data_IF_069285515186
#
_entry.id   IF_069285515186
#
_cell.length_a   1.000
_cell.length_b   1.000
_cell.length_c   1.000
_cell.angle_alpha   90.00
_cell.angle_beta   90.00
_cell.angle_gamma   90.00
#
_symmetry.space_group_name_H-M   'P 1'
#
loop_
_entity.id
_entity.type
_entity.pdbx_description
1 polymer ?
#
# COMPACT_ATOMS: atom_id res chain seq x y z
N UNK A 1 -72.98 -17.85 13.39
CA UNK A 1 -71.88 -17.06 14.31
C UNK A 1 -70.71 -18.25 14.05
N UNK A 2 -69.93 -17.89 13.23
CA UNK A 2 -69.03 -17.57 12.80
C UNK A 2 -68.51 -17.26 11.22
N UNK A 3 -67.94 -16.49 10.58
CA UNK A 3 -67.40 -16.39 8.88
C UNK A 3 -66.21 -16.54 9.04
N UNK A 4 -65.46 -16.67 8.20
CA UNK A 4 -64.20 -17.15 7.45
C UNK A 4 -63.14 -15.99 7.19
N UNK A 5 -62.08 -16.62 7.32
CA UNK A 5 -60.46 -16.12 6.50
C UNK A 5 -59.40 -16.01 7.52
N UNK A 6 -58.61 -16.47 7.02
CA UNK A 6 -57.27 -16.74 6.11
C UNK A 6 -56.23 -16.17 7.25
N UNK A 7 -55.61 -16.79 7.21
CA UNK A 7 -53.86 -16.19 7.75
C UNK A 7 -52.98 -16.80 6.13
N UNK A 8 -52.45 -15.93 5.35
CA UNK A 8 -51.33 -16.13 4.34
C UNK A 8 -50.02 -15.81 5.19
N UNK A 9 -49.29 -17.14 4.94
CA UNK A 9 -48.16 -17.47 5.67
C UNK A 9 -46.78 -17.25 4.10
N UNK A 10 -46.85 -15.40 3.66
CA UNK A 10 -45.35 -16.16 3.16
C UNK A 10 -44.21 -15.52 3.51
N UNK A 11 -43.26 -16.53 2.84
CA UNK A 11 -41.81 -16.82 2.89
C UNK A 11 -40.71 -15.91 2.96
N UNK A 12 -40.18 -15.91 4.16
CA UNK A 12 -39.15 -14.44 3.94
C UNK A 12 -37.70 -15.56 3.74
N UNK A 13 -37.32 -14.82 2.44
CA UNK A 13 -35.65 -15.63 2.35
C UNK A 13 -34.78 -14.85 2.91
N UNK A 14 -33.42 -15.78 3.19
CA UNK A 14 -32.31 -14.85 4.36
C UNK A 14 -31.79 -13.23 3.53
N UNK A 15 -31.88 -12.42 3.80
CA UNK A 15 -31.33 -11.17 3.46
C UNK A 15 -30.20 -11.41 4.25
N UNK A 16 -29.13 -11.44 3.48
CA UNK A 16 -27.63 -11.08 4.25
C UNK A 16 -27.65 -9.39 4.57
N UNK A 17 -27.08 -9.82 6.31
CA UNK A 17 -27.31 -8.37 6.02
C UNK A 17 -25.55 -7.52 5.14
N UNK A 18 -26.36 -6.58 4.66
CA UNK A 18 -25.24 -5.37 4.09
C UNK A 18 -23.89 -5.40 5.05
N UNK A 19 -22.50 -5.19 5.31
CA UNK A 19 -21.99 -4.88 6.29
C UNK A 19 -22.06 -3.25 5.95
N UNK A 20 -22.76 -2.70 7.21
CA UNK A 20 -22.10 -0.80 7.00
C UNK A 20 -21.09 -1.12 7.97
N UNK A 21 -19.70 -1.22 7.57
CA UNK A 21 -19.01 -0.65 7.79
C UNK A 21 -19.19 1.05 8.28
N UNK A 22 -18.74 1.09 9.73
CA UNK A 22 -19.13 2.36 10.25
C UNK A 22 -18.76 3.66 9.57
N UNK A 23 -19.80 3.92 8.51
CA UNK A 23 -19.63 5.78 8.36
C UNK A 23 -20.92 6.22 9.11
N UNK A 24 -20.63 7.16 10.12
CA UNK A 24 -21.58 8.15 10.50
C UNK A 24 -21.22 7.96 12.43
N UNK A 25 -20.11 7.34 13.23
CA UNK A 25 -19.85 7.47 14.51
C UNK A 25 -19.51 9.03 14.42
N UNK A 26 -20.44 9.90 14.66
CA UNK A 26 -19.88 11.28 14.75
C UNK A 26 -18.91 12.11 15.85
N UNK A 27 -17.86 12.46 15.79
CA UNK A 27 -16.59 12.36 16.78
C UNK A 27 -17.41 13.06 17.99
N UNK A 28 -16.57 12.87 19.18
CA UNK A 28 -16.89 13.28 20.65
C UNK A 28 -16.52 14.90 20.20
N UNK A 29 -17.76 15.69 20.75
CA UNK A 29 -17.79 16.53 20.41
C UNK A 29 -16.77 17.73 21.60
N UNK A 30 -15.62 16.63 22.09
CA UNK A 30 -14.42 17.57 22.32
C UNK A 30 -13.28 16.66 22.28
N UNK A 31 -13.44 16.31 20.68
CA UNK A 31 -12.10 15.77 20.11
C UNK A 31 -10.59 16.83 20.45
N UNK A 32 -9.74 15.83 20.96
CA UNK A 32 -8.30 16.99 21.08
C UNK A 32 -7.72 16.17 21.21
N UNK A 33 -6.82 16.25 20.08
CA UNK A 33 -5.92 14.98 19.98
C UNK A 33 -4.21 15.76 20.41
N UNK A 34 -3.86 15.39 21.67
CA UNK A 34 -2.79 15.71 22.55
C UNK A 34 -1.62 15.39 22.10
N UNK A 35 -0.89 16.41 21.10
CA UNK A 35 0.36 16.36 20.36
C UNK A 35 1.71 16.66 20.77
N UNK A 36 1.46 16.73 22.51
CA UNK A 36 2.66 17.25 23.67
C UNK A 36 3.87 16.66 23.87
N UNK A 37 3.22 14.75 23.72
CA UNK A 37 4.25 13.82 23.68
C UNK A 37 5.26 13.55 23.03
N UNK A 38 5.44 13.95 21.51
CA UNK A 38 6.54 14.35 20.58
C UNK A 38 7.73 14.06 21.18
N UNK A 39 8.91 13.42 20.87
CA UNK A 39 10.27 14.14 21.55
C UNK A 39 10.52 14.07 20.19
N UNK A 40 10.26 15.41 19.39
CA UNK A 40 10.51 15.46 17.75
C UNK A 40 10.55 16.97 18.26
N UNK A 41 11.30 17.53 19.09
CA UNK A 41 11.67 18.82 19.12
C UNK A 41 12.08 20.11 18.46
N UNK A 42 12.59 19.37 17.58
CA UNK A 42 14.16 19.63 16.49
C UNK A 42 13.78 19.28 15.18
N UNK A 43 12.84 18.42 14.87
CA UNK A 43 12.33 17.79 13.42
C UNK A 43 11.66 18.42 13.17
N UNK A 44 12.15 18.99 11.94
CA UNK A 44 11.11 20.23 10.80
C UNK A 44 11.91 21.25 10.40
N UNK A 45 12.28 21.62 11.56
CA UNK A 45 13.25 23.23 11.64
C UNK A 45 13.83 23.42 10.57
N UNK A 46 14.20 24.74 9.80
CA UNK A 46 14.83 24.94 9.03
C UNK A 46 16.36 24.16 8.80
N UNK A 47 16.91 24.29 10.08
CA UNK A 47 18.42 23.70 9.49
C UNK A 47 18.10 22.07 9.60
N UNK A 48 17.28 21.66 10.12
CA UNK A 48 17.18 20.54 10.01
C UNK A 48 16.42 19.31 8.96
N UNK A 49 15.47 20.91 7.91
CA UNK A 49 15.41 20.38 6.36
C UNK A 49 16.66 20.73 5.99
N UNK A 50 17.54 21.94 6.35
CA UNK A 50 18.57 22.06 5.07
C UNK A 50 19.87 20.69 5.44
N UNK A 51 19.76 20.15 6.93
CA UNK A 51 20.70 19.25 7.24
C UNK A 51 20.42 17.84 6.65
N UNK A 52 18.97 17.43 6.06
CA UNK A 52 18.37 16.36 5.31
C UNK A 52 18.58 16.55 3.36
N UNK A 53 18.79 17.98 3.54
CA UNK A 53 18.92 18.29 1.92
C UNK A 53 20.49 18.07 1.37
N UNK A 54 21.00 18.63 2.51
CA UNK A 54 22.89 18.64 1.91
C UNK A 54 22.97 16.68 2.56
N UNK A 55 22.39 15.96 3.13
CA UNK A 55 22.55 14.66 3.46
C UNK A 55 22.70 13.46 1.96
N UNK A 56 20.78 14.35 1.46
CA UNK A 56 20.37 13.79 0.03
C UNK A 56 20.98 13.42 -1.17
N UNK A 57 21.82 15.18 -1.40
CA UNK A 57 22.78 15.91 -2.54
C UNK A 57 23.79 14.79 -2.57
N UNK A 58 24.16 13.91 -1.19
CA UNK A 58 25.58 13.32 -1.17
C UNK A 58 25.05 11.54 -0.83
N UNK A 59 23.93 11.31 -0.97
CA UNK A 59 23.56 9.99 -0.99
C UNK A 59 23.80 9.25 -2.42
N UNK A 60 24.23 8.11 -2.61
CA UNK A 60 24.81 7.41 -3.55
C UNK A 60 22.69 6.87 -4.49
N UNK A 61 22.63 6.38 -3.75
CA UNK A 61 21.10 6.10 -4.17
C UNK A 61 20.59 7.42 -4.98
N UNK A 62 20.34 8.57 -4.58
CA UNK A 62 19.95 9.74 -5.83
C UNK A 62 20.49 9.91 -6.81
N UNK A 63 21.58 9.57 -7.10
CA UNK A 63 22.10 10.04 -8.16
C UNK A 63 21.97 10.12 -9.59
N UNK A 64 21.49 10.88 -9.59
CA UNK A 64 20.40 10.58 -11.64
C UNK A 64 19.10 10.11 -11.19
N UNK A 65 18.56 10.44 -10.11
CA UNK A 65 17.03 10.23 -9.36
C UNK A 65 16.34 11.34 -10.31
N UNK A 66 15.29 10.96 -10.74
CA UNK A 66 13.85 11.95 -11.12
C UNK A 66 14.34 12.72 -12.72
N UNK A 67 15.86 12.22 -13.24
CA UNK A 67 16.06 13.32 -14.72
C UNK A 67 15.29 12.84 -15.41
N UNK A 68 14.64 11.45 -15.94
CA UNK A 68 13.51 11.21 -16.64
C UNK A 68 12.32 10.55 -16.39
N UNK A 69 11.08 10.83 -16.71
CA UNK A 69 9.88 10.16 -17.31
C UNK A 69 10.38 8.58 -16.71
N UNK A 70 9.69 7.77 -15.80
CA UNK A 70 9.59 6.54 -15.42
C UNK A 70 9.56 6.31 -14.09
N UNK A 71 9.75 4.98 -13.72
CA UNK A 71 9.84 4.50 -11.88
C UNK A 71 11.29 3.87 -11.32
N UNK A 72 11.77 4.76 -10.81
CA UNK A 72 12.69 4.13 -9.81
C UNK A 72 12.46 3.68 -8.23
N UNK A 73 13.40 2.25 -8.08
CA UNK A 73 12.68 1.39 -6.87
C UNK A 73 14.10 0.90 -6.14
N UNK A 74 14.04 1.44 -4.59
CA UNK A 74 15.00 1.02 -3.95
C UNK A 74 14.81 0.07 -2.87
N UNK A 75 15.31 -0.55 -1.95
CA UNK A 75 15.39 -1.44 -1.10
C UNK A 75 15.96 -1.21 0.36
N UNK A 76 15.38 -0.92 1.10
CA UNK A 76 15.91 -0.92 2.22
C UNK A 76 16.82 -1.87 2.81
N UNK A 77 17.96 -1.87 3.15
CA UNK A 77 18.76 -2.82 3.57
C UNK A 77 20.10 -2.37 4.72
N UNK A 78 19.36 -2.72 5.93
CA UNK A 78 20.30 -2.36 6.99
C UNK A 78 20.69 -0.61 7.52
N UNK A 79 19.29 0.13 7.47
CA UNK A 79 19.66 1.36 7.25
C UNK A 79 19.80 1.95 5.91
N UNK A 80 20.83 1.31 5.14
CA UNK A 80 21.10 1.82 3.29
C UNK A 80 19.89 1.74 2.60
N UNK A 81 20.02 2.77 1.45
CA UNK A 81 19.20 2.77 0.12
C UNK A 81 19.46 2.03 -0.72
N UNK A 82 19.60 0.67 -1.31
CA UNK A 82 20.27 0.07 -2.24
C UNK A 82 19.12 0.17 -3.74
N UNK A 83 19.55 0.09 -5.05
CA UNK A 83 18.98 0.30 -5.72
C UNK A 83 18.28 -1.31 -6.48
N UNK A 84 16.74 -1.17 -6.61
CA UNK A 84 16.41 -2.30 -6.61
C UNK A 84 16.40 -2.94 -8.26
N UNK A 85 16.71 -3.79 -8.47
CA UNK A 85 17.18 -4.48 -9.96
C UNK A 85 16.24 -4.32 -10.91
N UNK A 86 15.81 -3.54 -11.81
CA UNK A 86 14.79 -3.49 -13.19
C UNK A 86 13.90 -4.98 -13.38
N UNK A 87 14.60 -5.80 -13.08
CA UNK A 87 14.06 -7.06 -13.50
C UNK A 87 13.13 -7.96 -12.53
N UNK A 88 13.75 -6.96 -10.95
CA UNK A 88 12.69 -7.32 -10.03
C UNK A 88 11.75 -6.57 -9.77
N UNK A 89 11.33 -5.61 -10.57
CA UNK A 89 10.34 -4.83 -10.26
C UNK A 89 9.08 -5.06 -10.79
N UNK A 90 8.02 -4.35 -9.39
CA UNK A 90 6.79 -5.13 -9.39
C UNK A 90 6.72 -6.65 -8.06
N UNK A 91 8.15 -6.87 -7.56
CA UNK A 91 8.25 -8.05 -6.84
C UNK A 91 8.28 -7.33 -5.85
N UNK A 92 7.61 -7.58 -4.41
CA UNK A 92 7.82 -6.92 -3.32
C UNK A 92 8.50 -8.26 -2.13
N UNK A 93 9.19 -8.10 -0.99
CA UNK A 93 9.23 -8.94 0.20
C UNK A 93 8.64 -8.74 1.19
N UNK A 94 7.52 -9.31 2.00
CA UNK A 94 6.66 -9.11 3.06
C UNK A 94 7.65 -8.57 4.44
N UNK A 95 8.58 -8.99 4.25
CA UNK A 95 9.83 -8.57 5.80
C UNK A 95 10.65 -7.31 4.84
N UNK A 96 10.60 -6.79 3.86
CA UNK A 96 11.40 -5.55 3.47
C UNK A 96 10.81 -4.48 3.52
N UNK A 97 11.27 -2.81 3.47
CA UNK A 97 10.58 -2.10 3.05
C UNK A 97 11.14 -1.45 1.56
N UNK A 98 10.47 -0.55 1.38
CA UNK A 98 11.01 -0.31 -0.58
C UNK A 98 10.98 1.43 -0.88
N UNK A 99 11.08 2.28 -1.27
CA UNK A 99 11.42 3.56 -1.86
C UNK A 99 11.17 3.50 -3.11
N UNK A 100 10.10 3.93 -3.56
CA UNK A 100 9.50 4.01 -5.40
C UNK A 100 9.80 5.65 -5.72
N UNK A 101 10.17 5.88 -6.53
CA UNK A 101 9.89 7.47 -7.29
C UNK A 101 9.28 7.15 -8.40
N UNK A 102 8.56 7.61 -8.93
CA UNK A 102 7.81 7.66 -10.15
C UNK A 102 8.15 9.28 -10.47
N UNK A 103 8.76 9.72 -11.54
CA UNK A 103 8.77 10.97 -12.29
C UNK A 103 7.61 10.77 -13.70
N UNK A 104 6.74 11.71 -13.26
CA UNK A 104 5.80 12.08 -14.69
C UNK A 104 6.08 13.52 -15.07
N UNK A 105 5.59 13.99 -16.19
CA UNK A 105 5.85 14.94 -16.96
C UNK A 105 4.23 15.48 -16.68
N UNK A 106 4.13 17.09 -16.46
CA UNK A 106 2.89 17.84 -16.25
C UNK A 106 2.56 18.05 -18.00
N UNK A 107 1.22 17.84 -18.45
CA UNK A 107 0.80 18.11 -19.19
C UNK A 107 0.42 19.88 -19.46
N UNK A 108 0.57 20.63 -18.67
CA UNK A 108 0.64 22.30 -18.98
C UNK A 108 1.63 22.73 -18.65
N UNK A 109 2.80 22.32 -17.78
CA UNK A 109 4.10 23.37 -17.66
C UNK A 109 5.26 22.56 -18.33
N UNK A 110 4.88 21.34 -19.03
CA UNK A 110 5.71 20.06 -19.32
C UNK A 110 7.26 20.04 -18.36
N UNK A 111 7.00 20.54 -17.34
CA UNK A 111 7.97 20.21 -15.74
C UNK A 111 7.73 18.58 -15.21
N UNK A 112 8.65 18.66 -14.50
CA UNK A 112 8.46 17.07 -13.95
C UNK A 112 7.86 17.24 -12.97
N UNK A 113 6.77 16.13 -12.37
CA UNK A 113 6.36 16.01 -11.06
C UNK A 113 6.97 14.49 -10.87
N UNK A 114 7.11 14.29 -9.30
CA UNK A 114 7.60 13.51 -8.63
C UNK A 114 6.40 12.69 -7.23
N UNK A 115 6.16 11.18 -7.49
CA UNK A 115 5.26 10.87 -6.35
C UNK A 115 6.29 9.95 -5.72
N UNK A 116 6.70 10.02 -4.59
CA UNK A 116 7.57 9.31 -4.01
C UNK A 116 6.30 8.31 -2.78
N UNK A 117 6.56 7.00 -3.59
CA UNK A 117 5.61 5.85 -2.35
C UNK A 117 7.08 5.18 -1.77
N UNK A 118 6.83 5.48 -0.17
CA UNK A 118 7.02 4.17 0.78
C UNK A 118 6.54 3.15 0.81
N UNK A 119 6.79 2.05 0.46
CA UNK A 119 5.93 0.26 0.72
C UNK A 119 6.79 -0.21 1.99
N UNK A 120 6.13 -0.87 2.39
CA UNK A 120 5.70 -1.37 3.99
C UNK A 120 5.26 -2.79 4.27
N UNK A 121 5.96 -3.78 3.86
CA UNK A 121 5.86 -4.99 4.07
C UNK A 121 5.38 -5.18 5.33
N UNK A 122 4.36 -6.37 5.18
CA UNK A 122 3.84 -6.59 6.81
C UNK A 122 4.16 -6.90 7.92
N UNK A 123 5.64 -7.82 7.25
CA UNK A 123 6.78 -8.60 8.40
C UNK A 123 8.15 -7.70 8.34
N UNK A 124 7.89 -6.67 7.80
CA UNK A 124 9.04 -5.39 7.99
C UNK A 124 9.52 -4.85 9.30
N UNK A 125 10.65 -4.45 9.76
CA UNK A 125 11.21 -4.23 11.18
C UNK A 125 10.82 -2.88 11.50
N UNK A 126 10.94 -2.21 12.62
CA UNK A 126 10.12 -1.15 12.40
C UNK A 126 11.55 0.00 12.26
N UNK A 127 12.92 -0.18 12.32
CA UNK A 127 13.94 0.06 11.90
C UNK A 127 13.90 0.56 10.27
N UNK A 128 13.66 -0.70 9.32
CA UNK A 128 13.27 -0.35 8.18
C UNK A 128 12.11 0.52 7.98
N UNK A 129 11.20 0.06 8.79
CA UNK A 129 9.84 1.33 8.39
C UNK A 129 10.52 2.72 8.54
N UNK A 130 10.62 2.91 9.52
CA UNK A 130 11.49 4.21 10.60
C UNK A 130 12.58 4.65 8.95
N UNK A 131 13.15 4.26 8.48
CA UNK A 131 14.37 4.36 7.54
C UNK A 131 13.64 4.58 6.37
N UNK A 132 12.65 3.73 5.69
CA UNK A 132 12.19 4.37 4.68
C UNK A 132 11.32 5.40 4.42
N UNK A 133 10.29 6.04 5.74
CA UNK A 133 9.70 7.14 6.06
C UNK A 133 10.27 8.16 6.05
N UNK A 134 11.71 8.04 6.66
CA UNK A 134 12.70 9.28 6.91
C UNK A 134 13.65 9.11 5.71
N UNK A 135 13.86 8.62 4.72
CA UNK A 135 14.41 8.38 3.62
C UNK A 135 13.59 9.48 2.18
N UNK A 136 12.49 8.86 2.45
CA UNK A 136 11.34 9.49 1.79
C UNK A 136 11.09 10.75 1.58
N UNK A 137 11.51 11.50 3.23
CA UNK A 137 11.41 12.99 3.84
C UNK A 137 13.26 13.45 3.07
N UNK A 138 13.65 12.75 3.04
CA UNK A 138 14.94 12.78 2.48
C UNK A 138 15.04 13.28 1.16
N UNK A 139 14.26 12.25 0.18
CA UNK A 139 14.16 12.75 -1.46
C UNK A 139 13.42 13.35 -1.33
N UNK A 140 12.47 13.90 -0.75
CA UNK A 140 11.43 14.99 -0.79
C UNK A 140 11.99 16.08 -0.60
N UNK A 141 13.19 16.24 0.46
CA UNK A 141 13.97 17.76 0.22
C UNK A 141 15.01 17.84 -0.56
N UNK A 142 14.81 16.59 -1.69
CA UNK A 142 16.61 16.82 -2.22
C UNK A 142 15.44 17.79 -3.66
N UNK A 143 14.03 17.44 -4.30
CA UNK A 143 13.10 17.98 -4.88
C UNK A 143 12.59 19.06 -4.25
N UNK A 144 13.50 19.77 -3.56
CA UNK A 144 12.83 21.52 -2.85
C UNK A 144 11.44 21.01 -1.85
N UNK A 145 10.68 19.57 -1.79
CA UNK A 145 9.28 19.77 -1.36
C UNK A 145 8.58 19.51 -2.66
N UNK A 146 9.26 19.21 -3.88
CA UNK A 146 8.09 19.41 -4.41
C UNK A 146 7.50 17.96 -4.37
N UNK A 147 7.43 17.15 -4.06
CA UNK A 147 7.25 15.56 -4.25
C UNK A 147 5.93 15.42 -3.73
N UNK A 148 5.03 14.46 -3.97
CA UNK A 148 3.88 13.50 -3.10
C UNK A 148 4.74 12.49 -2.66
N UNK A 149 3.92 12.34 -1.01
CA UNK A 149 4.75 11.44 -0.39
C UNK A 149 3.29 10.38 -0.12
N UNK A 150 3.38 9.47 -0.76
CA UNK A 150 2.49 8.01 -0.20
C UNK A 150 3.13 6.76 0.84
N UNK A 151 2.35 6.79 1.82
CA UNK A 151 2.16 5.78 2.37
C UNK A 151 1.59 4.47 2.14
N UNK A 152 2.50 3.29 1.57
CA UNK A 152 2.03 2.23 0.75
C UNK A 152 2.12 0.69 1.89
N UNK A 153 0.84 0.35 2.27
CA UNK A 153 0.93 -1.06 3.19
C UNK A 153 0.96 -2.09 2.30
N UNK A 154 1.51 -3.10 2.22
CA UNK A 154 1.35 -4.25 1.66
C UNK A 154 0.09 -4.74 1.22
N UNK A 155 -0.87 -5.46 0.33
CA UNK A 155 -1.86 -5.27 -0.18
C UNK A 155 -3.44 -4.82 0.45
N UNK A 156 -2.53 -3.19 0.76
CA UNK A 156 -3.49 -2.09 1.09
C UNK A 156 -3.15 -0.56 -0.07
N UNK A 157 -2.01 -1.14 -1.12
CA UNK A 157 -1.64 -0.37 -1.97
C UNK A 157 -3.06 0.78 -2.60
N UNK A 158 -2.55 1.91 -2.95
CA UNK A 158 -3.46 3.42 -3.46
C UNK A 158 -3.48 2.55 -4.98
N UNK A 159 -3.93 3.10 -5.74
CA UNK A 159 -4.80 2.59 -6.86
C UNK A 159 -3.59 3.18 -8.04
N UNK A 160 -2.41 4.46 -7.55
CA UNK A 160 -1.96 5.37 -8.08
C UNK A 160 -1.00 3.93 -7.68
N UNK A 161 -0.19 3.45 -6.97
CA UNK A 161 0.87 2.77 -6.74
C UNK A 161 0.63 1.40 -7.67
N UNK A 162 -0.68 0.97 -7.67
CA UNK A 162 -1.17 -0.35 -8.56
C UNK A 162 -0.88 -0.05 -9.75
N UNK A 163 -1.11 1.20 -10.08
CA UNK A 163 -0.53 1.51 -11.68
C UNK A 163 0.74 1.32 -12.32
N UNK A 164 1.43 1.66 -10.95
CA UNK A 164 3.15 1.67 -11.80
C UNK A 164 3.24 0.44 -12.18
N UNK A 165 2.72 -0.71 -11.70
CA UNK A 165 2.82 -1.84 -12.27
C UNK A 165 2.20 -3.00 -13.09
N UNK A 166 2.59 -3.81 -13.72
CA UNK A 166 1.11 -4.76 -14.29
C UNK A 166 1.02 -5.85 -13.91
N UNK A 167 1.62 -6.14 -12.90
CA UNK A 167 1.65 -7.05 -11.84
C UNK A 167 2.39 -6.00 -10.58
N UNK A 168 1.83 -7.24 -9.02
CA UNK A 168 2.57 -7.17 -8.07
C UNK A 168 2.56 -8.30 -7.52
N UNK A 169 3.72 -8.99 -7.05
CA UNK A 169 3.99 -10.01 -6.09
C UNK A 169 4.69 -9.52 -5.05
N UNK A 170 4.12 -10.54 -3.72
CA UNK A 170 4.07 -10.25 -2.80
C UNK A 170 5.12 -11.69 -2.17
N UNK A 171 5.93 -11.62 -1.91
CA UNK A 171 7.27 -12.83 -1.28
C UNK A 171 7.22 -13.35 -0.04
N UNK A 172 7.30 -14.17 -0.38
CA UNK A 172 7.85 -14.30 1.89
C UNK A 172 9.23 -14.17 2.18
N UNK A 173 9.30 -13.16 2.88
CA UNK A 173 10.84 -13.32 3.80
C UNK A 173 11.22 -12.02 3.54
N UNK A 174 12.59 -11.62 3.26
CA UNK A 174 13.59 -10.12 3.44
C UNK A 174 14.89 -10.25 3.34
N UNK A 175 15.54 -8.79 3.18
CA UNK A 175 17.23 -9.25 3.79
C UNK A 175 17.17 -9.33 5.29
N UNK A 176 18.17 -10.15 5.66
CA UNK A 176 18.40 -10.26 7.31
C UNK A 176 18.66 -8.38 7.43
N UNK A 177 18.13 -8.62 8.47
CA UNK A 177 17.81 -7.16 9.09
C UNK A 177 18.82 -6.78 10.08
N UNK A 178 19.57 -5.75 10.58
CA UNK A 178 20.38 -5.53 11.42
C UNK A 178 20.88 -6.40 12.87
N UNK A 179 19.22 -6.89 12.95
CA UNK A 179 19.26 -7.85 14.26
C UNK A 179 19.42 -9.62 14.08
N UNK A 180 18.62 -9.86 12.76
CA UNK A 180 18.06 -11.58 12.71
C UNK A 180 18.95 -11.68 11.57
N UNK A 181 19.42 -13.40 11.30
CA UNK A 181 20.75 -14.33 10.57
C UNK A 181 19.55 -14.74 9.53
N UNK A 182 19.43 -15.25 8.45
CA UNK A 182 18.95 -16.32 7.75
C UNK A 182 20.00 -17.56 7.26
N UNK A 183 19.79 -18.69 7.93
CA UNK A 183 21.07 -20.21 7.33
C UNK A 183 20.74 -20.18 5.96
N UNK A 184 21.58 -20.02 5.01
CA UNK A 184 21.75 -20.57 4.01
C UNK A 184 21.59 -21.98 3.86
N UNK A 185 20.25 -22.44 3.15
CA UNK A 185 19.66 -24.05 3.27
C UNK A 185 19.27 -24.25 1.87
N UNK A 186 19.12 -25.49 1.80
CA UNK A 186 18.29 -26.19 0.29
C UNK A 186 16.80 -25.44 -0.27
N UNK A 187 16.88 -25.62 -1.62
CA UNK A 187 15.78 -24.82 -1.97
C UNK A 187 14.69 -25.11 -1.71
N UNK A 188 14.18 -23.80 -0.76
CA UNK A 188 12.64 -24.17 -0.43
C UNK A 188 11.79 -24.30 -1.22
N UNK A 189 11.05 -25.16 -1.39
CA UNK A 189 9.60 -25.11 -2.47
C UNK A 189 8.63 -23.62 -2.07
N UNK A 190 7.85 -23.20 -3.17
CA UNK A 190 7.32 -22.05 -2.94
C UNK A 190 6.02 -22.30 -3.41
N UNK A 191 4.94 -21.72 -2.78
CA UNK A 191 3.42 -21.73 -3.53
C UNK A 191 3.29 -20.40 -3.96
N UNK A 192 2.75 -20.12 -5.50
CA UNK A 192 2.56 -18.72 -5.53
C UNK A 192 0.65 -18.58 -5.95
N UNK A 193 -0.12 -17.98 -5.10
CA UNK A 193 -1.05 -17.68 -5.80
C UNK A 193 -1.72 -16.25 -6.96
N UNK A 194 -2.09 -16.68 -7.92
CA UNK A 194 -2.38 -15.62 -8.74
C UNK A 194 -3.86 -15.64 -9.01
N UNK A 195 -4.05 -14.05 -8.81
CA UNK A 195 -5.46 -13.50 -8.60
C UNK A 195 -5.24 -12.54 -8.98
N UNK A 196 -6.32 -11.73 -9.83
CA UNK A 196 -7.25 -10.76 -10.22
C UNK A 196 -7.94 -9.93 -9.52
N UNK A 197 -7.53 -8.74 -9.32
CA UNK A 197 -8.44 -7.52 -8.28
C UNK A 197 -8.28 -6.47 -8.86
N UNK A 198 -9.87 -6.45 -9.49
CA UNK A 198 -10.35 -5.34 -10.26
C UNK A 198 -9.89 -4.99 -11.75
N UNK A 199 -8.33 -4.59 -12.37
CA UNK A 199 -7.49 -4.62 -12.84
C UNK A 199 -6.06 -5.01 -12.99
N UNK A 200 -5.78 -5.19 -11.70
CA UNK A 200 -4.45 -5.82 -10.75
C UNK A 200 -4.44 -6.96 -10.89
N UNK A 201 -3.06 -7.63 -11.52
CA UNK A 201 -2.70 -9.22 -11.71
C UNK A 201 -2.04 -8.86 -10.07
N UNK A 202 -2.22 -9.96 -9.13
CA UNK A 202 -1.66 -10.27 -7.51
C UNK A 202 -0.84 -11.36 -8.29
N UNK A 203 0.25 -11.87 -7.42
CA UNK A 203 1.07 -13.28 -6.89
C UNK A 203 1.67 -12.95 -5.81
N UNK A 204 0.80 -13.84 -4.95
CA UNK A 204 1.01 -14.16 -3.33
C UNK A 204 1.49 -15.41 -3.04
N UNK A 205 2.64 -14.89 -2.19
CA UNK A 205 3.48 -16.17 -1.99
C UNK A 205 2.30 -16.96 -0.60
N UNK A 206 2.15 -18.08 -1.06
CA UNK A 206 0.93 -18.58 0.23
C UNK A 206 1.85 -19.90 0.75
N UNK A 207 0.98 -20.42 2.04
CA UNK A 207 2.07 -22.01 2.63
C UNK A 207 1.94 -23.11 1.45
N UNK A 208 3.17 -23.31 1.30
CA UNK A 208 3.56 -24.32 -0.04
C UNK A 208 2.80 -26.35 0.79
N UNK A 209 1.59 -26.06 0.97
CA UNK A 209 0.64 -27.00 1.26
C UNK A 209 -0.61 -27.14 0.23
N UNK A 210 -1.17 -28.17 -0.08
CA UNK A 210 -2.24 -28.42 -0.86
C UNK A 210 -3.33 -27.76 -0.15
N UNK A 211 -3.92 -27.58 1.09
CA UNK A 211 -4.54 -26.64 1.50
C UNK A 211 -4.93 -25.22 1.30
N UNK A 212 -3.45 -24.99 0.85
CA UNK A 212 -4.00 -23.34 0.03
C UNK A 212 -4.07 -23.63 -1.41
N UNK A 213 -4.47 -24.55 -2.29
CA UNK A 213 -4.73 -24.32 -2.96
C UNK A 213 -6.25 -24.10 -3.62
N UNK A 214 -6.97 -23.63 -4.58
CA UNK A 214 -8.59 -24.04 -4.24
C UNK A 214 -8.93 -23.68 -5.86
N UNK A 215 -10.15 -24.39 -5.91
CA UNK A 215 -10.64 -23.88 -7.67
C UNK A 215 -10.90 -22.79 -8.45
N UNK A 216 -10.85 -22.17 -7.80
CA UNK A 216 -11.50 -20.98 -8.05
C UNK A 216 -10.19 -19.87 -8.74
N UNK A 217 -8.78 -20.07 -8.16
CA UNK A 217 -7.76 -19.64 -8.79
C UNK A 217 -6.41 -20.45 -9.49
N UNK A 218 -5.30 -19.46 -10.06
CA UNK A 218 -4.50 -20.05 -10.79
C UNK A 218 -3.36 -20.24 -9.39
N UNK A 219 -2.54 -21.42 -9.64
CA UNK A 219 -1.27 -21.43 -8.52
C UNK A 219 -0.12 -21.78 -8.93
N UNK A 220 1.18 -21.21 -8.67
CA UNK A 220 2.30 -21.48 -9.62
C UNK A 220 2.90 -22.15 -8.60
N UNK A 221 3.61 -23.63 -8.22
CA UNK A 221 4.49 -24.18 -7.50
C UNK A 221 5.91 -24.54 -7.98
N UNK A 222 6.91 -23.54 -7.57
CA UNK A 222 8.19 -23.49 -7.77
C UNK A 222 9.07 -24.16 -6.76
N UNK A 223 9.48 -25.52 -7.69
CA UNK A 223 9.51 -26.68 -6.82
C UNK A 223 12.04 -26.92 -7.29
N UNK A 224 11.88 -25.56 -7.87
CA UNK A 224 13.16 -25.15 -7.86
C UNK A 224 13.50 -25.66 -9.62
N UNK A 225 13.87 -26.92 -10.00
CA UNK A 225 14.38 -27.23 -11.23
C UNK A 225 12.61 -27.82 -12.35
N UNK A 226 11.51 -27.53 -11.19
CA UNK A 226 10.10 -27.54 -11.93
C UNK A 226 8.99 -26.31 -11.28
N UNK A 227 8.83 -26.17 -12.52
CA UNK A 227 7.46 -25.11 -12.04
C UNK A 227 6.53 -25.43 -12.08
N UNK A 228 5.46 -25.84 -11.78
CA UNK A 228 4.30 -26.51 -11.69
C UNK A 228 3.35 -25.32 -12.12
N UNK A 229 2.18 -25.66 -13.08
CA UNK A 229 1.27 -24.35 -13.25
C UNK A 229 0.31 -25.28 -12.57
N UNK A 230 -0.52 -25.18 -11.90
CA UNK A 230 -1.98 -25.40 -11.22
C UNK A 230 -3.14 -24.91 -11.81
N UNK A 231 -3.71 -24.99 -12.45
CA UNK A 231 -5.15 -24.19 -12.46
C UNK A 231 -6.60 -24.91 -12.21
N UNK A 232 -6.66 -23.85 -11.12
CA UNK A 232 -8.51 -24.55 -10.78
C UNK A 232 -9.66 -24.46 -11.81
N UNK A 233 -10.43 -25.72 -11.63
CA UNK A 233 -11.43 -25.78 -12.24
C UNK A 233 -12.60 -24.37 -12.73
N UNK A 234 -12.12 -23.43 -11.90
CA UNK A 234 -13.46 -22.44 -11.96
C UNK A 234 -12.47 -21.02 -11.92
N UNK A 235 -11.45 -21.12 -12.35
CA UNK A 235 -10.57 -20.15 -12.37
C UNK A 235 -10.75 -19.23 -13.46
N UNK A 236 -10.37 -17.66 -13.73
CA UNK A 236 -10.44 -17.10 -14.80
C UNK A 236 -9.17 -17.60 -15.77
N UNK A 237 -9.89 -17.66 -17.68
CA UNK A 237 -8.56 -17.49 -18.45
C UNK A 237 -8.15 -16.47 -18.23
N UNK A 238 -7.81 -15.40 -18.01
CA UNK A 238 -7.07 -14.23 -17.31
C UNK A 238 -6.12 -14.71 -17.19
N UNK A 239 -6.83 -15.53 -15.53
CA UNK A 239 -5.75 -15.74 -14.41
C UNK A 239 -5.01 -16.64 -14.80
N UNK A 240 -5.27 -17.62 -15.40
CA UNK A 240 -4.76 -18.95 -16.07
C UNK A 240 -3.64 -18.27 -17.16
N UNK A 241 -4.14 -17.16 -17.69
CA UNK A 241 -3.08 -16.40 -18.61
C UNK A 241 -1.49 -15.83 -17.91
N UNK A 242 -2.45 -15.11 -16.93
CA UNK A 242 -1.07 -14.61 -16.02
C UNK A 242 -0.42 -15.34 -15.06
N UNK A 243 -0.52 -16.65 -15.22
CA UNK A 243 0.11 -17.42 -14.24
C UNK A 243 1.14 -18.39 -15.29
N UNK A 244 0.87 -18.66 -16.10
CA UNK A 244 1.50 -18.75 -17.33
C UNK A 244 3.13 -18.09 -17.50
N UNK A 245 2.34 -16.69 -17.97
CA UNK A 245 3.88 -16.07 -18.30
C UNK A 245 4.54 -15.60 -16.75
N UNK A 246 3.97 -15.27 -15.53
CA UNK A 246 4.72 -15.13 -14.42
C UNK A 246 5.60 -16.61 -14.15
N UNK A 247 4.97 -17.54 -14.50
CA UNK A 247 5.72 -18.94 -14.68
C UNK A 247 6.94 -19.08 -15.84
N UNK A 248 6.63 -18.34 -16.77
CA UNK A 248 7.51 -18.27 -17.62
C UNK A 248 8.72 -17.18 -17.19
N UNK A 249 8.33 -15.92 -16.93
CA UNK A 249 9.31 -14.92 -16.29
C UNK A 249 10.29 -15.73 -15.37
N UNK A 250 9.39 -16.25 -14.44
CA UNK A 250 10.30 -17.25 -13.37
C UNK A 250 11.54 -18.41 -14.00
N UNK A 251 11.18 -18.75 -14.93
CA UNK A 251 11.98 -19.62 -15.42
C UNK A 251 13.04 -19.07 -16.35
N UNK A 252 13.02 -18.16 -16.88
CA UNK A 252 13.78 -17.18 -17.55
C UNK A 252 14.70 -16.46 -17.08
N UNK A 253 14.70 -16.36 -15.43
CA UNK A 253 15.43 -15.75 -14.41
C UNK A 253 16.61 -17.33 -13.94
N UNK A 254 15.94 -18.40 -14.23
CA UNK A 254 17.20 -19.60 -14.03
C UNK A 254 17.44 -20.11 -15.03
N UNK A 255 17.72 -19.03 -15.93
CA UNK A 255 19.24 -19.72 -16.75
C UNK A 255 19.12 -20.79 -17.60
N UNK A 256 18.16 -21.62 -17.64
CA UNK A 256 17.96 -22.91 -17.91
C UNK A 256 17.77 -24.15 -17.35
N UNK A 257 18.07 -23.57 -16.03
CA UNK A 257 18.22 -24.49 -14.52
C UNK A 257 16.73 -25.20 -14.27
N UNK A 258 15.71 -24.82 -14.94
CA UNK A 258 14.51 -24.62 -14.24
C UNK A 258 13.45 -25.36 -15.22
N UNK A 259 12.08 -25.62 -15.51
CA UNK A 259 11.21 -25.75 -16.84
C UNK A 259 9.89 -25.73 -16.22
N UNK A 260 9.11 -24.81 -16.98
CA UNK A 260 7.84 -25.22 -16.62
C UNK A 260 7.02 -26.16 -17.20
N UNK A 261 5.83 -26.53 -16.43
CA UNK A 261 5.19 -27.70 -16.63
C UNK A 261 3.73 -27.82 -16.02
N UNK A 262 2.57 -28.47 -16.77
CA UNK A 262 1.66 -28.38 -16.56
C UNK A 262 0.88 -29.79 -16.44
N UNK A 263 1.96 -30.85 -16.39
CA UNK A 263 2.12 -32.05 -16.04
C UNK A 263 1.55 -32.48 -14.40
N UNK A 264 0.63 -32.47 -13.75
CA UNK A 264 0.72 -32.66 -12.18
C UNK A 264 0.26 -34.02 -11.95
N UNK A 265 1.85 -34.48 -11.19
CA UNK A 265 2.75 -35.42 -11.07
C UNK A 265 2.84 -35.65 -9.51
N UNK A 266 3.58 -36.90 -9.55
CA UNK A 266 3.60 -37.06 -7.98
C UNK A 266 4.49 -36.28 -7.48
N UNK A 267 5.45 -35.41 -8.18
CA UNK A 267 6.50 -34.54 -7.60
C UNK A 267 5.68 -33.05 -7.11
N UNK A 268 4.42 -32.65 -8.23
CA UNK A 268 3.26 -31.84 -7.27
C UNK A 268 2.93 -32.17 -6.24
N UNK A 269 2.69 -33.22 -5.91
CA UNK A 269 1.93 -33.77 -5.04
C UNK A 269 2.50 -33.53 -3.66
N UNK A 270 3.89 -34.29 -3.97
CA UNK A 270 4.61 -34.75 -2.81
C UNK A 270 5.59 -33.06 -2.31
N UNK A 271 5.92 -32.62 -3.16
CA UNK A 271 5.93 -30.73 -3.01
C UNK A 271 4.90 -30.03 -2.25
N UNK A 272 4.05 -30.49 -2.09
CA UNK A 272 2.42 -29.96 -1.05
C UNK A 272 2.17 -31.28 0.04
N UNK A 273 2.75 -31.62 0.39
CA UNK A 273 2.40 -32.76 1.38
C UNK A 273 1.86 -34.08 1.33
N UNK A 274 1.26 -34.08 -0.13
CA UNK A 274 0.69 -35.90 -0.71
C UNK A 274 -1.04 -35.14 -1.54
N UNK A 275 -1.33 -35.58 -1.99
CA UNK A 275 -2.59 -35.43 -2.79
C UNK A 275 -3.87 -35.50 -2.09
N UNK A 276 -4.81 -35.24 -2.38
CA UNK A 276 -6.12 -34.85 -1.53
C UNK A 276 -6.83 -33.60 -2.15
N UNK A 277 -8.50 -33.93 -1.15
CA UNK A 277 -9.34 -32.52 -1.62
C UNK A 277 -8.69 -31.40 -1.81
N UNK A 278 -9.24 -30.37 -2.94
CA UNK A 278 -9.06 -29.27 -3.14
C UNK A 278 -10.77 -28.35 -2.95
N UNK A 279 -10.53 -27.04 -1.94
CA UNK A 279 -11.54 -26.39 -1.86
C UNK A 279 -11.88 -25.83 -2.79
N UNK A 280 -13.55 -25.33 -2.53
CA UNK A 280 -14.42 -24.69 -3.63
C UNK A 280 -13.89 -23.32 -4.03
N UNK A 281 -14.17 -22.62 -4.88
CA UNK A 281 -13.90 -21.12 -5.07
C UNK A 281 -14.78 -20.50 -3.81
N UNK A 282 -15.90 -20.95 -3.57
CA UNK A 282 -16.48 -20.52 -2.54
C UNK A 282 -16.02 -20.74 -1.15
N UNK A 283 -15.34 -21.72 -0.49
CA UNK A 283 -14.93 -21.74 0.59
C UNK A 283 -13.65 -20.91 0.76
N UNK A 284 -12.90 -20.57 -0.31
CA UNK A 284 -11.78 -20.15 -0.52
C UNK A 284 -11.99 -18.65 0.32
N UNK A 285 -10.98 -18.78 1.23
CA UNK A 285 -10.73 -17.15 1.85
C UNK A 285 -9.97 -16.38 0.50
N UNK A 286 -10.35 -14.88 0.66
CA UNK A 286 -9.55 -14.18 -0.09
C UNK A 286 -8.67 -13.71 1.06
N UNK A 287 -7.14 -13.78 0.15
CA UNK A 287 -5.69 -13.27 0.69
C UNK A 287 -5.61 -11.83 0.80
N UNK A 288 -6.46 -11.70 -0.43
CA UNK A 288 -6.29 -9.42 -0.51
C UNK A 288 -7.89 -9.30 0.11
N UNK A 289 -7.68 -8.03 0.67
CA UNK A 289 -8.30 -6.91 1.11
C UNK A 289 -9.61 -6.68 -0.10
N UNK A 290 -10.77 -6.43 0.32
CA UNK A 290 -11.87 -6.24 -0.61
C UNK A 290 -12.05 -4.40 -1.06
N UNK A 291 -11.60 -4.09 -1.88
CA UNK A 291 -11.61 -2.53 -2.04
C UNK A 291 -13.12 -2.06 -1.55
N UNK A 292 -12.02 -0.93 -1.03
CA UNK A 292 -13.65 -0.13 -0.15
C UNK A 292 -13.79 1.16 -1.02
N UNK A 293 -14.75 1.52 -1.33
CA UNK A 293 -15.39 3.13 -2.04
C UNK A 293 -14.81 4.27 -1.21
N UNK A 294 -14.24 5.23 -1.87
CA UNK A 294 -14.34 6.63 -1.16
C UNK A 294 -15.44 7.52 -0.72
N UNK A 295 -15.23 7.36 0.90
CA UNK A 295 -16.39 8.04 1.28
C UNK A 295 -16.58 9.35 0.90
N UNK A 296 -16.99 10.19 2.17
CA UNK A 296 -17.86 11.69 1.71
C UNK A 296 -16.93 12.34 1.76
N UNK A 297 -15.92 12.16 2.64
CA UNK A 297 -14.49 12.95 3.10
C UNK A 297 -15.19 13.44 4.52
N UNK A 298 -13.78 13.66 5.72
CA UNK A 298 -13.97 14.35 6.87
C UNK A 298 -12.85 15.42 7.16
N UNK A 299 -12.84 16.58 6.57
CA UNK A 299 -11.53 17.48 6.79
C UNK A 299 -11.42 18.02 8.58
N UNK A 300 -10.31 17.81 8.71
CA UNK A 300 -9.60 18.24 10.12
C UNK A 300 -8.50 19.60 9.65
N UNK A 301 -8.53 20.76 10.27
CA UNK A 301 -7.50 21.49 10.62
C UNK A 301 -6.65 21.54 11.77
N UNK A 302 -5.17 21.22 11.41
CA UNK A 302 -4.48 21.01 12.41
C UNK A 302 -3.68 22.71 12.31
N UNK A 303 -3.70 22.97 13.18
CA UNK A 303 -3.34 24.81 13.79
C UNK A 303 -2.65 24.56 14.99
N UNK A 304 -1.82 25.37 15.23
CA UNK A 304 -1.22 26.07 16.02
C UNK A 304 -1.27 27.71 16.54
N UNK A 305 -2.26 27.54 15.90
CA UNK A 305 -2.55 29.38 16.08
C UNK A 305 -2.73 29.66 17.78
N UNK A 306 -3.38 28.99 18.45
CA UNK A 306 -3.41 29.23 20.24
C UNK A 306 -2.46 28.95 21.03
N UNK A 307 -1.32 28.87 20.27
CA UNK A 307 0.15 27.98 20.89
C UNK A 307 0.44 27.09 21.27
N UNK A 308 -0.88 25.89 21.08
CA UNK A 308 -0.94 25.00 21.16
C UNK A 308 -1.24 23.97 19.85
N UNK A 309 -0.97 23.08 19.88
CA UNK A 309 -0.75 22.24 18.23
C UNK A 309 -2.76 21.18 18.50
N UNK A 310 -3.50 22.50 17.59
CA UNK A 310 -4.70 21.13 18.37
C UNK A 310 -5.27 20.99 16.94
N UNK A 311 -6.23 19.86 16.77
CA UNK A 311 -6.85 19.48 15.41
C UNK A 311 -8.38 19.59 15.69
N UNK A 312 -9.18 20.25 14.85
CA UNK A 312 -10.42 20.72 14.58
C UNK A 312 -11.20 19.84 13.30
N UNK A 313 -12.92 19.41 13.57
CA UNK A 313 -13.27 19.14 12.27
C UNK A 313 -13.72 20.60 11.35
N UNK A 314 -13.66 20.76 10.14
CA UNK A 314 -13.77 22.28 9.80
C UNK A 314 -14.53 21.86 8.57
N UNK A 315 -14.82 20.78 7.95
CA UNK A 315 -16.10 20.03 6.90
C UNK A 315 -16.08 18.19 7.12
N UNK A 316 -17.11 18.43 5.69
CA UNK A 316 -17.25 17.20 5.63
C UNK A 316 -18.48 16.65 4.22
N UNK A 317 -18.28 16.07 3.44
CA UNK A 317 -18.72 15.48 2.59
C UNK A 317 -18.99 16.70 1.19
N UNK A 318 -18.97 18.49 0.89
CA UNK A 318 -19.06 19.35 -0.03
C UNK A 318 -17.74 19.77 -0.06
N UNK A 319 -16.70 18.91 0.41
CA UNK A 319 -15.40 19.67 0.69
C UNK A 319 -14.92 20.41 -0.67
N UNK A 320 -13.86 21.58 -0.35
CA UNK A 320 -13.84 22.85 -1.20
C UNK A 320 -12.79 23.32 -1.36
N UNK A 321 -11.37 23.88 -1.89
CA UNK A 321 -9.80 24.05 -1.82
C UNK A 321 -10.32 25.62 -0.83
N UNK A 322 -11.42 25.86 -1.06
CA UNK A 322 -11.66 27.40 -0.20
C UNK A 322 -11.58 27.25 1.14
N UNK A 323 -11.68 25.51 1.82
CA UNK A 323 -11.38 25.49 2.70
C UNK A 323 -9.87 25.09 3.27
N UNK A 324 -9.01 25.35 2.17
CA UNK A 324 -7.43 25.21 2.54
C UNK A 324 -7.10 26.11 2.77
N UNK A 325 -6.18 26.47 4.42
CA UNK A 325 -5.59 28.09 4.47
C UNK A 325 -4.36 27.84 4.70
N UNK A 326 -3.55 28.45 3.35
CA UNK A 326 -1.61 28.26 3.36
C UNK A 326 -1.36 28.23 4.57
N UNK A 327 -1.83 28.74 5.62
CA UNK A 327 -1.26 29.17 7.09
C UNK A 327 -0.62 27.36 7.97
N UNK A 328 -1.68 26.34 7.44
CA UNK A 328 -2.00 25.63 8.41
C UNK A 328 -1.83 23.99 7.67
N UNK A 329 -2.15 22.86 8.34
CA UNK A 329 -2.01 21.75 7.88
C UNK A 329 -3.37 21.10 7.86
N UNK A 330 -4.16 20.16 6.71
CA UNK A 330 -5.03 19.43 6.92
C UNK A 330 -5.30 18.04 6.51
N UNK A 331 -6.10 17.35 7.48
CA UNK A 331 -6.40 15.91 7.38
C UNK A 331 -7.69 15.76 6.77
N UNK A 332 -7.83 15.05 5.06
CA UNK A 332 -9.40 14.13 5.49
C UNK A 332 -8.80 12.91 5.51
N UNK A 333 -10.16 12.33 5.97
CA UNK A 333 -10.44 11.41 6.13
C UNK A 333 -11.32 10.71 5.20
N UNK A 334 -11.19 9.97 4.16
CA UNK A 334 -11.99 9.53 3.14
C UNK A 334 -12.76 8.35 3.28
N UNK A 335 -12.01 7.58 4.34
CA UNK A 335 -12.47 6.02 4.57
C UNK A 335 -11.66 5.28 4.62
N UNK A 336 -11.50 5.21 2.97
CA UNK A 336 -9.78 4.09 2.99
C UNK A 336 -9.01 4.69 2.60
N UNK A 337 -8.74 6.03 2.79
CA UNK A 337 -7.00 6.74 2.70
C UNK A 337 -7.10 8.00 3.75
N UNK A 338 -6.36 8.97 4.29
CA UNK A 338 -6.25 9.62 4.70
C UNK A 338 -5.20 10.62 3.64
N UNK A 339 -5.75 11.72 3.49
CA UNK A 339 -5.39 12.63 2.98
C UNK A 339 -4.90 13.92 3.66
N UNK A 340 -3.10 14.45 3.72
CA UNK A 340 -2.70 15.28 4.46
C UNK A 340 -2.59 16.17 3.37
N UNK A 341 -2.69 17.42 3.92
CA UNK A 341 -2.31 18.90 2.65
C UNK A 341 -1.69 19.88 3.58
N UNK A 342 -0.64 20.26 2.91
CA UNK A 342 0.47 21.53 3.81
C UNK A 342 0.10 22.59 3.17
N UNK A 343 -0.27 23.63 3.94
CA UNK A 343 -0.10 24.49 3.08
C UNK A 343 1.20 25.18 3.29
N UNK A 344 1.30 26.35 2.15
CA UNK A 344 2.80 26.54 1.97
C UNK A 344 3.19 27.59 3.14
N UNK A 345 2.52 28.19 3.64
CA UNK A 345 3.09 29.41 5.17
C UNK A 345 2.46 28.41 6.08
N UNK A 346 2.86 27.16 6.37
CA UNK A 346 2.11 26.26 7.46
C UNK A 346 3.53 26.08 8.04
N UNK A 347 3.13 26.29 9.80
CA UNK A 347 4.33 26.34 10.64
C UNK A 347 5.17 24.67 10.41
N UNK A 348 6.74 25.29 10.52
CA UNK A 348 7.21 23.76 10.50
C UNK A 348 7.23 22.66 11.77
N UNK A 349 6.72 23.43 12.92
CA UNK A 349 5.79 22.65 13.52
C UNK A 349 4.98 21.89 13.63
N UNK A 350 3.50 22.32 12.76
CA UNK A 350 2.75 21.84 12.09
C UNK A 350 3.04 20.53 10.98
N UNK A 351 3.80 21.27 9.89
CA UNK A 351 4.28 20.33 8.76
C UNK A 351 5.12 19.05 9.01
N UNK A 352 5.74 18.76 10.42
CA UNK A 352 6.45 18.05 10.75
C UNK A 352 6.09 16.99 11.25
N UNK A 353 4.63 17.33 12.29
CA UNK A 353 3.64 16.78 13.17
C UNK A 353 2.80 16.01 11.99
N UNK A 354 2.71 16.25 10.56
CA UNK A 354 1.95 15.88 9.84
C UNK A 354 1.88 14.02 9.50
N UNK A 355 2.90 13.40 9.30
CA UNK A 355 2.28 11.61 9.49
C UNK A 355 2.38 11.34 11.03
N UNK A 356 3.06 12.11 12.02
CA UNK A 356 2.46 11.66 13.21
C UNK A 356 0.91 11.76 13.59
N UNK A 357 0.57 12.79 13.29
CA UNK A 357 -0.86 13.16 13.87
C UNK A 357 -1.51 12.11 12.90
N UNK A 358 -1.25 11.84 11.64
CA UNK A 358 -2.24 10.78 11.11
C UNK A 358 -2.46 9.69 11.60
N UNK A 359 -0.87 9.06 11.91
CA UNK A 359 -0.72 7.78 12.80
C UNK A 359 -1.75 8.10 14.42
N UNK A 360 -1.33 9.15 15.04
CA UNK A 360 -2.41 9.09 15.91
C UNK A 360 -3.99 9.09 15.96
N UNK A 361 -4.33 9.85 14.78
CA UNK A 361 -5.35 9.62 13.94
C UNK A 361 -6.30 8.66 14.33
N UNK A 362 -5.35 7.33 13.37
CA UNK A 362 -5.76 6.04 12.92
C UNK A 362 -5.80 5.24 14.15
N UNK A 363 -4.89 5.39 15.26
CA UNK A 363 -5.18 4.44 16.53
C UNK A 363 -6.51 4.73 17.31
N UNK A 364 -6.62 6.42 17.38
CA UNK A 364 -7.65 6.83 18.26
C UNK A 364 -9.23 7.20 17.58
N UNK A 365 -9.04 6.91 16.39
CA UNK A 365 -10.24 6.20 15.13
C UNK A 365 -10.77 5.14 15.17
N UNK A 366 -9.50 4.25 16.34
CA UNK A 366 -9.75 2.42 15.72
C UNK A 366 -9.28 2.23 14.35
N UNK A 367 -9.00 2.62 13.29
CA UNK A 367 -9.19 2.36 11.86
C UNK A 367 -7.60 1.60 11.99
N UNK A 368 -7.51 0.80 11.00
CA UNK A 368 -6.50 -0.28 10.40
C UNK A 368 -5.31 0.82 10.30
N UNK A 369 -4.01 0.40 10.99
CA UNK A 369 -2.89 0.90 10.52
C UNK A 369 -2.53 0.64 9.19
N UNK A 370 -2.85 -0.17 8.73
CA UNK A 370 -2.58 -0.45 6.77
C UNK A 370 -3.64 0.71 5.56
N UNK A 371 -4.24 1.27 6.74
CA UNK A 371 -4.65 2.63 5.83
C UNK A 371 -4.08 2.94 4.83
N UNK A 372 -3.86 3.24 3.78
CA UNK A 372 -3.01 4.84 3.15
C UNK A 372 -3.10 5.61 3.63
N UNK A 373 -1.97 6.45 3.57
CA UNK A 373 -1.90 8.15 4.09
C UNK A 373 -0.85 8.60 2.70
N UNK A 374 -1.66 9.92 2.53
CA UNK A 374 -0.74 10.58 0.74
C UNK A 374 -0.53 12.25 1.53
N UNK A 375 0.74 12.58 1.57
CA UNK A 375 0.67 13.90 1.79
C UNK A 375 1.15 14.51 0.68
N UNK A 376 0.45 15.97 0.49
CA UNK A 376 0.52 17.02 -0.47
C UNK A 376 0.95 18.17 0.31
N UNK A 377 1.82 19.26 -0.24
CA UNK A 377 1.57 20.54 -0.42
C UNK A 377 1.11 21.34 -1.02
N UNK A 378 0.97 22.13 -1.07
CA UNK A 378 0.44 23.43 -1.46
C UNK A 378 0.65 23.76 -3.28
N UNK A 379 -0.06 23.52 -4.14
CA UNK A 379 0.24 23.82 -5.46
C UNK A 379 0.75 22.31 -6.44
N UNK A 380 0.95 21.05 -5.31
CA UNK A 380 1.22 19.87 -6.19
C UNK A 380 -0.36 18.82 -5.88
N UNK A 381 -1.32 19.45 -5.48
CA UNK A 381 -2.43 18.61 -5.63
C UNK A 381 -3.13 17.73 -7.02
N UNK A 382 -2.64 18.33 -8.20
CA UNK A 382 -2.81 17.82 -9.20
C UNK A 382 -2.53 16.56 -9.65
N UNK A 383 -1.41 15.55 -8.83
CA UNK A 383 -1.34 14.28 -9.36
C UNK A 383 -1.56 13.50 -8.27
N UNK A 384 -2.73 13.84 -7.86
CA UNK A 384 -3.86 12.60 -6.65
C UNK A 384 -4.99 12.91 -7.03
N UNK A 385 -4.91 11.64 -7.94
CA UNK A 385 -6.85 11.39 -8.41
C UNK A 385 -7.42 11.31 -6.97
N UNK A 386 -7.22 10.73 -6.16
CA UNK A 386 -8.13 10.59 -4.53
C UNK A 386 -8.11 12.17 -4.32
N UNK A 387 -7.29 12.93 -4.03
CA UNK A 387 -7.66 14.45 -3.67
C UNK A 387 -8.07 14.99 -4.74
N UNK A 388 -8.64 14.28 -5.91
CA UNK A 388 -9.69 15.60 -6.76
C UNK A 388 -10.64 14.63 -6.83
N UNK A 389 -10.66 13.74 -6.42
CA UNK A 389 -12.22 13.05 -6.51
C UNK A 389 -12.97 13.44 -4.94
N UNK A 390 -12.08 13.92 -4.01
CA UNK A 390 -13.10 14.53 -2.60
C UNK A 390 -13.09 15.71 -2.47
N UNK A 391 -12.46 16.59 -3.26
CA UNK A 391 -12.33 17.89 -3.33
C UNK A 391 -13.14 18.74 -4.41
N UNK A 392 -13.80 19.54 -4.82
CA UNK A 392 -14.44 20.23 -5.50
C UNK A 392 -13.38 21.43 -5.86
N UNK A 393 -13.42 22.22 -7.47
CA UNK A 393 -12.81 23.18 -8.02
C UNK A 393 -13.47 24.40 -8.06
#
# INVERSE_FOLDING_TARGET
>A
RSCVSAVLVERAGPSRPRSHLLCGQNMPEDFTLNLEDTNCAKIGSPEDKEARKTAALTELAWEGCGQNVGVQIWRIEQFEVKAWPTVEYGNFYDGDSYIILQASRDEESDKLLYDIFFWLGLESTADEQGTAAYKTVELDDFFDGAAVQHREVMMHESKEFRALFPRIAYLKGGIDSGFNHVEAGAYAAKLLQVKKVERQTNVIEVACARDSLNHGDCFILDAGASIYVWKGDECSPFEAQMANMAAEALESTRHGGSAVTHAIDDGFWAALGGEGAIISAADAASVLPEPVEVGEGVLFQLSDADGSLGMSEVGRGDLTLGMLDTSDVFLCDTGPALLIWIGGDASPKESAAAMDTATKYLKQMQKPLTTQVTVLKEGFTASCPTFQEVFAY
#
